data_IF_795373687244
#
_entry.id   IF_795373687244
#
_cell.length_a   1.000
_cell.length_b   1.000
_cell.length_c   1.000
_cell.angle_alpha   90.00
_cell.angle_beta   90.00
_cell.angle_gamma   90.00
#
_symmetry.space_group_name_H-M   'P 1'
#
loop_
_entity.id
_entity.type
_entity.pdbx_description
1 polymer ?
#
# COMPACT_ATOMS: atom_id res chain seq x y z
N UNK A 1 0.55 -10.65 -7.68
CA UNK A 1 1.74 -10.33 -6.89
C UNK A 1 2.67 -11.38 -6.67
N UNK A 2 3.95 -10.63 -6.71
CA UNK A 2 5.38 -11.69 -7.14
C UNK A 2 6.06 -11.26 -5.52
N UNK A 3 6.91 -12.04 -5.87
CA UNK A 3 8.48 -11.85 -5.10
C UNK A 3 9.52 -12.02 -5.40
N UNK A 4 10.21 -10.85 -5.15
CA UNK A 4 11.57 -10.68 -6.13
C UNK A 4 12.58 -11.28 -5.01
N UNK A 5 13.62 -12.08 -5.51
CA UNK A 5 14.84 -12.60 -4.89
C UNK A 5 15.67 -11.79 -5.07
N UNK A 6 16.78 -11.15 -4.40
CA UNK A 6 17.47 -10.45 -4.55
C UNK A 6 18.82 -11.11 -4.72
N UNK A 7 19.79 -10.25 -5.98
CA UNK A 7 21.00 -11.14 -6.09
C UNK A 7 22.43 -11.65 -5.13
N UNK A 8 22.19 -10.49 -4.33
CA UNK A 8 23.08 -10.42 -3.19
C UNK A 8 22.16 -10.02 -1.77
N UNK A 9 22.61 -10.41 -0.54
CA UNK A 9 22.25 -9.56 0.86
C UNK A 9 22.58 -8.13 0.82
N UNK A 10 21.42 -7.56 1.24
CA UNK A 10 21.27 -5.69 1.58
C UNK A 10 22.13 -5.62 2.49
N UNK A 11 22.99 -4.42 2.83
CA UNK A 11 23.75 -3.76 3.83
C UNK A 11 22.33 -3.03 4.50
N UNK A 12 21.95 -3.47 5.98
CA UNK A 12 20.68 -2.44 6.81
C UNK A 12 21.40 -1.26 7.24
N UNK A 13 20.92 -0.47 7.13
CA UNK A 13 21.43 0.82 7.66
C UNK A 13 20.00 1.29 8.12
N UNK A 14 20.55 2.89 9.23
CA UNK A 14 19.42 3.85 9.75
C UNK A 14 18.14 3.92 8.82
N UNK A 15 18.64 3.94 7.43
CA UNK A 15 18.01 4.46 6.07
C UNK A 15 17.65 3.13 5.41
N UNK A 16 17.92 2.00 5.30
CA UNK A 16 17.84 0.84 4.49
C UNK A 16 17.39 -0.21 5.73
N UNK A 17 16.03 -0.82 5.95
CA UNK A 17 15.21 -1.59 6.68
C UNK A 17 14.17 -1.97 6.22
N UNK A 18 13.86 -3.12 6.69
CA UNK A 18 13.02 -4.22 6.55
C UNK A 18 11.46 -3.33 6.91
N UNK A 19 10.67 -3.50 5.78
CA UNK A 19 9.08 -3.48 6.59
C UNK A 19 8.40 -4.28 7.07
N UNK A 20 7.91 -4.25 8.03
CA UNK A 20 7.00 -5.11 9.06
C UNK A 20 5.71 -5.96 8.20
N UNK A 21 5.71 -7.02 8.20
CA UNK A 21 4.12 -7.62 7.53
C UNK A 21 3.61 -7.83 8.92
N UNK A 22 1.99 -7.49 8.14
CA UNK A 22 1.11 -7.56 9.21
C UNK A 22 1.08 -8.93 9.90
N UNK A 23 0.76 -9.18 11.19
CA UNK A 23 0.63 -9.98 12.28
C UNK A 23 -0.93 -10.85 11.87
N UNK A 24 -1.31 -11.71 12.03
CA UNK A 24 -2.48 -12.60 11.88
C UNK A 24 -3.66 -11.43 12.78
N UNK A 25 -3.45 -11.21 14.02
CA UNK A 25 -4.64 -10.79 14.91
C UNK A 25 -4.56 -9.17 15.21
N UNK A 26 -3.53 -8.41 13.78
CA UNK A 26 -3.70 -6.82 14.27
C UNK A 26 -5.22 -6.62 13.72
N UNK A 27 -5.52 -5.17 14.36
CA UNK A 27 -6.49 -5.07 14.22
C UNK A 27 -6.53 -3.87 13.40
N UNK A 28 -6.79 -3.16 12.16
CA UNK A 28 -6.57 -2.48 10.99
C UNK A 28 -6.64 -1.49 11.64
N UNK A 29 -5.95 -0.55 12.73
CA UNK A 29 -5.97 0.65 13.49
C UNK A 29 -4.74 1.41 12.68
N UNK A 30 -5.00 2.61 12.77
CA UNK A 30 -3.47 3.75 12.62
C UNK A 30 -3.93 4.11 10.89
N UNK A 31 -3.41 5.35 10.70
CA UNK A 31 -3.20 6.40 9.69
C UNK A 31 -2.57 5.24 8.46
N UNK A 32 -2.94 5.35 7.22
CA UNK A 32 -2.53 4.45 6.06
C UNK A 32 -1.41 5.87 5.32
N UNK A 33 -0.34 5.31 4.95
CA UNK A 33 0.51 6.23 3.46
C UNK A 33 0.97 5.34 2.69
N UNK A 34 1.26 5.85 1.48
CA UNK A 34 1.30 5.36 0.51
C UNK A 34 2.97 6.32 -0.07
N UNK A 35 4.11 5.92 -0.51
CA UNK A 35 5.07 6.44 -1.07
C UNK A 35 5.26 6.11 -2.56
N UNK A 36 6.22 6.67 -3.10
CA UNK A 36 6.64 6.97 -4.58
C UNK A 36 7.25 7.79 -4.82
N UNK A 37 7.70 7.48 -6.29
CA UNK A 37 8.32 8.37 -6.86
C UNK A 37 7.69 8.53 -8.69
N UNK A 38 6.16 7.99 -8.52
CA UNK A 38 5.22 8.21 -9.58
C UNK A 38 5.00 9.30 -10.30
N UNK A 39 4.49 9.99 -11.16
CA UNK A 39 4.20 10.81 -11.76
C UNK A 39 3.00 11.50 -10.85
N UNK A 40 4.13 13.10 -11.10
CA UNK A 40 3.50 14.00 -10.19
C UNK A 40 2.34 14.99 -10.87
N UNK A 41 2.50 14.44 -12.51
CA UNK A 41 1.38 15.48 -13.04
C UNK A 41 0.21 15.04 -13.08
N UNK A 42 -0.90 15.47 -13.14
CA UNK A 42 -2.18 15.28 -13.45
C UNK A 42 -3.21 15.97 -14.71
N UNK A 43 -3.47 14.89 -14.67
CA UNK A 43 -4.35 15.13 -16.36
C UNK A 43 -3.05 15.21 -17.59
N UNK A 44 -3.05 13.37 -17.97
CA UNK A 44 -2.87 13.12 -18.82
C UNK A 44 -1.68 13.48 -19.90
N UNK A 45 -0.69 14.44 -19.58
CA UNK A 45 0.24 14.99 -20.54
C UNK A 45 2.16 14.00 -20.20
N UNK A 46 3.20 14.20 -21.03
CA UNK A 46 4.10 13.42 -20.81
C UNK A 46 4.51 13.25 -18.75
N UNK A 47 4.77 12.09 -18.90
CA UNK A 47 4.97 11.62 -17.32
C UNK A 47 6.40 12.48 -16.76
N UNK A 48 5.95 12.99 -15.54
CA UNK A 48 7.24 13.80 -14.56
C UNK A 48 7.00 13.24 -13.37
N UNK A 49 8.10 11.94 -13.22
CA UNK A 49 8.37 10.98 -12.21
C UNK A 49 8.75 12.57 -10.96
N UNK A 50 8.86 12.08 -9.69
CA UNK A 50 9.45 12.61 -9.16
C UNK A 50 10.87 12.54 -8.59
N UNK A 51 11.71 13.62 -8.63
CA UNK A 51 12.88 13.23 -7.96
C UNK A 51 13.23 13.35 -6.53
N UNK A 52 12.14 13.55 -5.92
CA UNK A 52 12.43 12.85 -3.87
C UNK A 52 11.06 12.20 -4.19
N UNK A 53 11.36 11.46 -3.18
CA UNK A 53 10.01 10.23 -2.69
C UNK A 53 9.09 11.18 -2.19
N UNK A 54 8.08 10.89 -2.61
CA UNK A 54 6.50 11.31 -1.77
C UNK A 54 5.36 10.97 -0.99
N UNK A 55 5.25 11.28 -0.21
CA UNK A 55 4.44 10.40 0.75
C UNK A 55 2.94 11.21 0.73
N UNK A 56 2.08 10.08 0.68
CA UNK A 56 0.73 10.58 0.83
C UNK A 56 -0.02 9.71 1.35
N UNK A 57 -0.56 10.55 2.75
CA UNK A 57 -1.78 10.02 3.49
C UNK A 57 -3.29 9.71 3.02
N UNK A 58 -3.61 8.51 3.26
CA UNK A 58 -5.12 7.97 2.86
C UNK A 58 -5.19 7.19 4.05
N UNK A 59 -7.04 7.54 3.66
CA UNK A 59 -7.96 6.58 3.93
C UNK A 59 -8.49 5.64 3.46
N UNK A 60 -8.98 4.91 4.71
CA UNK A 60 -9.54 3.44 4.02
C UNK A 60 -10.76 3.65 3.75
N UNK A 61 -11.46 2.75 2.88
CA UNK A 61 -12.58 3.08 2.22
C UNK A 61 -13.10 1.68 2.37
N UNK A 62 -14.44 1.41 3.02
CA UNK A 62 -14.96 -0.09 2.97
C UNK A 62 -15.25 -0.43 2.16
N UNK A 63 -14.97 -2.01 1.45
CA UNK A 63 -14.74 -2.39 0.32
C UNK A 63 -16.12 -2.75 0.06
N UNK A 64 -17.34 -2.55 0.12
CA UNK A 64 -18.81 -2.31 -0.45
C UNK A 64 -19.16 -1.38 -1.08
N UNK A 65 -18.36 0.00 -0.51
CA UNK A 65 -18.63 1.02 -0.96
C UNK A 65 -17.60 1.30 -2.61
N UNK A 66 -16.62 1.15 -1.86
CA UNK A 66 -15.64 1.30 -3.06
C UNK A 66 -15.94 0.13 -4.17
N UNK A 67 -16.68 -1.09 -3.76
CA UNK A 67 -17.09 -1.84 -5.12
C UNK A 67 -18.04 -1.27 -5.96
N UNK A 68 -19.03 -0.48 -5.46
CA UNK A 68 -20.10 0.31 -6.07
C UNK A 68 -19.73 1.36 -7.19
N UNK A 69 -18.40 1.69 -6.31
CA UNK A 69 -18.02 3.17 -7.43
C UNK A 69 -17.28 2.35 -8.45
N UNK A 70 -16.38 0.88 -8.30
CA UNK A 70 -15.67 0.62 -9.07
C UNK A 70 -16.60 -0.41 -10.24
N UNK A 71 -17.70 -1.00 -9.79
CA UNK A 71 -18.58 -1.86 -10.65
C UNK A 71 -19.02 -0.81 -11.66
N UNK A 72 -19.70 0.47 -11.33
CA UNK A 72 -20.09 1.20 -12.19
C UNK A 72 -19.63 2.07 -13.52
N UNK A 73 -17.92 2.49 -13.13
CA UNK A 73 -17.15 2.22 -13.92
C UNK A 73 -16.24 1.40 -15.16
N UNK A 74 -16.22 0.06 -14.19
CA UNK A 74 -15.32 -1.01 -14.99
C UNK A 74 -15.94 -2.49 -15.48
N UNK A 75 -17.65 -2.63 -14.53
CA UNK A 75 -18.17 -3.43 -14.57
C UNK A 75 -17.85 -4.59 -13.94
N UNK A 76 -16.73 -5.08 -13.21
CA UNK A 76 -15.78 -6.02 -12.52
C UNK A 76 -16.03 -5.64 -10.91
N UNK A 77 -16.25 -6.89 -9.71
CA UNK A 77 -15.80 -6.88 -8.59
C UNK A 77 -14.78 -6.90 -8.09
N UNK A 78 -14.66 -6.21 -6.83
CA UNK A 78 -13.52 -6.34 -6.51
C UNK A 78 -13.39 -7.27 -5.17
N UNK A 79 -12.48 -8.13 -5.27
CA UNK A 79 -12.01 -9.39 -4.52
C UNK A 79 -11.66 -8.82 -3.06
N UNK A 80 -12.24 -9.66 -1.93
CA UNK A 80 -11.84 -9.63 -0.60
C UNK A 80 -10.47 -9.16 -0.51
N UNK A 81 -9.49 -9.63 -1.42
CA UNK A 81 -8.48 -9.58 -1.30
C UNK A 81 -7.87 -8.16 -1.78
N UNK A 82 -8.90 -7.03 -1.69
CA UNK A 82 -8.48 -5.90 -1.97
C UNK A 82 -8.91 -4.75 -1.27
N UNK A 83 -7.78 -3.90 -0.94
CA UNK A 83 -7.99 -2.55 -0.12
C UNK A 83 -8.23 -1.57 -0.88
N UNK A 84 -9.31 -0.44 -0.46
CA UNK A 84 -9.74 0.56 -0.96
C UNK A 84 -9.10 1.52 -0.19
N UNK A 85 -8.45 2.92 -0.71
CA UNK A 85 -8.26 4.05 -0.25
C UNK A 85 -8.31 4.99 -1.47
N UNK A 86 -8.62 6.18 -0.25
CA UNK A 86 -8.92 8.05 -0.81
C UNK A 86 -7.79 8.58 -0.38
N UNK A 87 -7.41 9.99 -1.33
CA UNK A 87 -6.06 10.72 -0.58
C UNK A 87 -7.24 11.57 0.54
N UNK A 88 -6.31 12.06 1.62
CA UNK A 88 -6.71 13.24 2.93
C UNK A 88 -7.28 14.08 1.97
N UNK A 89 -5.98 14.32 0.78
CA UNK A 89 -6.11 15.81 0.46
C UNK A 89 -6.71 15.46 -1.15
N UNK A 90 -7.85 16.45 -1.72
CA UNK A 90 -8.19 16.58 -3.29
C UNK A 90 -7.22 16.44 -4.20
N UNK A 91 -7.27 15.91 -5.15
CA UNK A 91 -6.11 15.87 -6.10
C UNK A 91 -4.95 15.55 -5.86
N UNK A 92 -4.66 14.49 -4.77
CA UNK A 92 -4.17 13.92 -4.62
C UNK A 92 -4.16 12.10 -4.55
N UNK A 93 -3.41 11.29 -5.37
CA UNK A 93 -3.61 9.89 -5.55
C UNK A 93 -2.19 9.45 -5.87
N UNK A 94 -1.75 7.94 -5.82
CA UNK A 94 -1.08 7.25 -6.48
C UNK A 94 -1.25 7.42 -8.18
N UNK A 95 0.42 7.18 -9.11
CA UNK A 95 -0.07 7.19 -9.97
C UNK A 95 0.56 6.36 -10.89
N UNK A 96 1.06 6.66 -12.59
CA UNK A 96 2.04 5.97 -13.05
C UNK A 96 3.46 5.90 -12.24
N UNK A 97 3.86 4.72 -12.29
CA UNK A 97 5.26 4.80 -12.00
C UNK A 97 4.73 4.09 -10.12
N UNK A 98 3.81 4.46 -9.25
CA UNK A 98 3.78 3.77 -7.80
C UNK A 98 3.38 2.30 -8.04
N UNK A 99 2.94 1.63 -9.17
CA UNK A 99 2.41 0.38 -9.29
C UNK A 99 3.45 -0.33 -8.29
N UNK A 100 3.24 -1.62 -7.64
CA UNK A 100 4.12 -2.50 -7.02
C UNK A 100 4.82 -1.72 -5.38
N UNK A 101 4.61 -0.04 -5.96
CA UNK A 101 4.64 0.15 -4.28
C UNK A 101 3.78 -0.03 -2.94
N UNK A 102 4.23 0.40 -2.24
CA UNK A 102 4.10 -0.03 -0.65
C UNK A 102 2.74 0.46 -0.34
N UNK A 103 1.89 0.43 0.39
CA UNK A 103 1.24 0.84 1.37
C UNK A 103 0.43 1.05 2.52
N UNK A 104 1.29 1.21 3.67
CA UNK A 104 2.11 1.34 4.78
C UNK A 104 0.99 1.92 5.78
N UNK A 105 0.95 0.89 7.25
CA UNK A 105 -0.12 1.47 8.08
C UNK A 105 0.31 1.83 9.03
N UNK A 106 0.89 2.72 9.81
CA UNK A 106 1.99 3.18 10.88
C UNK A 106 0.76 2.65 12.25
N UNK A 107 1.63 1.58 12.90
CA UNK A 107 1.07 1.40 14.17
C UNK A 107 1.62 1.89 15.78
N UNK A 108 0.87 2.81 16.22
CA UNK A 108 1.61 4.08 17.42
C UNK A 108 1.33 2.80 18.46
N UNK A 109 2.40 1.78 18.41
CA UNK A 109 2.89 1.16 20.12
C UNK A 109 3.67 2.03 20.94
N UNK A 110 2.67 2.92 21.49
CA UNK A 110 3.77 3.58 22.53
C UNK A 110 4.96 4.28 22.63
N UNK A 111 5.11 5.17 21.56
CA UNK A 111 6.39 6.04 21.21
C UNK A 111 7.28 5.19 20.14
N UNK A 112 7.03 4.59 19.92
CA UNK A 112 7.79 3.66 18.70
C UNK A 112 7.01 3.51 17.15
N UNK A 113 7.05 4.48 15.88
CA UNK A 113 6.46 4.80 14.96
C UNK A 113 6.69 3.32 14.31
N UNK A 114 6.04 2.34 14.26
CA UNK A 114 6.56 0.76 13.46
C UNK A 114 5.27 1.05 12.27
N UNK A 115 6.14 0.63 11.36
CA UNK A 115 5.20 0.35 9.76
C UNK A 115 5.36 -0.79 9.39
N UNK A 116 3.79 -1.03 8.75
CA UNK A 116 3.42 -2.60 8.28
C UNK A 116 3.04 -2.47 7.14
N UNK A 117 3.39 -3.32 5.95
CA UNK A 117 3.20 -3.49 4.64
C UNK A 117 1.30 -3.54 4.88
N UNK A 118 0.26 -3.02 4.57
CA UNK A 118 -0.95 -2.99 4.52
C UNK A 118 -1.43 -3.36 3.43
N UNK A 119 -0.59 -3.00 1.84
CA UNK A 119 -1.59 -3.33 0.59
C UNK A 119 0.07 -2.91 -0.15
N UNK A 120 0.11 -3.31 -1.57
CA UNK A 120 0.74 -2.78 -2.74
C UNK A 120 -0.33 -2.35 -3.84
N UNK A 121 0.67 -1.22 -4.24
CA UNK A 121 -0.25 -0.21 -5.44
C UNK A 121 -0.76 -1.25 -6.71
N UNK A 122 -2.27 -1.48 -6.89
CA UNK A 122 -2.52 -2.28 -8.09
C UNK A 122 -3.11 -1.60 -8.91
N UNK A 123 -4.38 -0.63 -8.58
CA UNK A 123 -5.22 -0.16 -9.74
C UNK A 123 -5.78 1.16 -9.78
N UNK A 124 -6.02 2.03 -10.45
CA UNK A 124 -6.32 3.38 -10.05
C UNK A 124 -6.88 3.79 -11.17
N UNK A 125 -7.32 5.35 -11.19
CA UNK A 125 -7.83 5.78 -12.29
C UNK A 125 -6.95 6.07 -13.27
N UNK A 126 -6.68 5.96 -14.49
CA UNK A 126 -6.05 7.04 -15.77
C UNK A 126 -5.52 8.55 -15.84
N UNK A 127 -6.63 8.75 -14.68
CA UNK A 127 -5.88 10.38 -14.17
C UNK A 127 -5.65 10.44 -12.98
N UNK A 128 -4.62 10.63 -12.54
CA UNK A 128 -4.61 10.68 -11.37
C UNK A 128 -4.59 12.48 -10.84
N UNK A 129 -4.86 11.77 -9.11
CA UNK A 129 -5.53 13.19 -8.67
C UNK A 129 -7.17 13.08 -9.13
N UNK A 130 -7.76 12.31 -9.58
CA UNK A 130 -9.33 12.33 -9.63
C UNK A 130 -9.39 11.69 -8.24
N UNK A 131 -10.76 12.36 -8.05
CA UNK A 131 -11.49 12.32 -6.38
C UNK A 131 -12.19 11.32 -6.17
N UNK A 132 -12.86 11.57 -7.84
CA UNK A 132 -14.63 10.07 -7.67
C UNK A 132 -13.97 8.76 -7.71
N UNK A 133 -13.19 8.31 -7.92
CA UNK A 133 -12.55 6.93 -7.76
C UNK A 133 -11.64 6.34 -6.07
N UNK A 134 -12.13 5.23 -5.56
CA UNK A 134 -10.58 4.87 -4.51
C UNK A 134 -10.33 4.59 -5.58
N UNK A 135 -8.84 4.50 -4.89
CA UNK A 135 -7.40 3.40 -5.32
C UNK A 135 -7.54 2.21 -4.78
N UNK A 136 -7.17 1.40 -5.35
CA UNK A 136 -7.16 0.09 -5.34
C UNK A 136 -5.67 -1.02 -5.00
N UNK A 137 -5.41 -1.36 -4.16
CA UNK A 137 -3.97 -2.19 -3.73
C UNK A 137 -4.48 -3.71 -3.45
N UNK A 138 -3.83 -4.23 -3.83
CA UNK A 138 -3.38 -5.85 -3.15
C UNK A 138 -3.36 -5.58 -1.46
N UNK A 139 -4.48 -6.16 -0.44
CA UNK A 139 -4.12 -6.34 0.90
C UNK A 139 -3.45 -7.42 1.04
N UNK A 140 -2.85 -6.98 2.20
CA UNK A 140 -1.40 -7.96 2.54
C UNK A 140 -2.07 -7.87 3.86
N UNK A 141 -3.28 -9.04 4.11
CA UNK A 141 -3.65 -10.14 5.22
C UNK A 141 -3.70 -11.80 4.72
N UNK A 142 -4.88 -12.13 5.88
CA UNK A 142 -5.15 -13.62 5.65
C UNK A 142 -4.26 -14.94 4.74
N UNK A 143 -5.29 -14.61 3.31
CA UNK A 143 -4.18 -15.90 2.38
C UNK A 143 -2.95 -15.38 1.72
N UNK A 144 -3.02 -13.44 1.11
CA UNK A 144 -1.94 -13.31 0.82
C UNK A 144 -0.45 -13.11 1.83
N UNK A 145 -0.62 -12.65 3.01
CA UNK A 145 0.28 -13.18 4.31
C UNK A 145 0.71 -14.51 4.31
N UNK A 146 -0.27 -15.07 4.58
CA UNK A 146 0.51 -16.56 4.49
C UNK A 146 0.73 -17.22 3.71
N UNK A 147 0.68 -16.96 2.04
CA UNK A 147 1.01 -17.27 1.31
C UNK A 147 2.66 -15.84 1.66
N UNK A 148 2.49 -15.19 1.66
CA UNK A 148 4.55 -14.66 1.50
C UNK A 148 5.19 -14.96 2.55
N UNK A 149 4.56 -15.20 3.69
CA UNK A 149 5.22 -16.35 4.79
C UNK A 149 5.85 -17.33 4.79
N UNK A 150 4.73 -18.02 3.49
CA UNK A 150 5.19 -19.39 3.36
C UNK A 150 6.48 -18.84 2.30
N UNK A 151 6.91 -18.73 1.16
CA UNK A 151 7.77 -18.17 0.57
C UNK A 151 9.10 -17.08 1.44
N UNK A 152 8.78 -16.60 2.02
CA UNK A 152 10.03 -15.98 2.66
C UNK A 152 10.48 -16.97 3.85
N UNK A 153 9.92 -17.46 4.55
CA UNK A 153 10.38 -18.22 5.73
C UNK A 153 9.89 -17.79 7.17
N UNK A 154 10.13 -18.63 8.20
CA UNK A 154 9.82 -17.94 9.84
C UNK A 154 11.11 -17.39 9.52
N UNK A 155 12.18 -16.47 8.74
CA UNK A 155 12.91 -15.65 9.00
C UNK A 155 12.68 -14.38 9.45
N UNK A 156 11.33 -14.15 9.37
CA UNK A 156 11.14 -12.80 9.29
C UNK A 156 11.17 -12.14 10.89
N UNK A 157 11.52 -11.00 11.50
CA UNK A 157 11.95 -10.94 12.30
C UNK A 157 10.22 -10.53 12.87
N UNK A 158 9.72 -11.49 14.21
CA UNK A 158 8.91 -11.27 14.75
C UNK A 158 8.47 -9.97 15.27
N UNK A 159 7.32 -10.04 15.01
CA UNK A 159 6.72 -8.22 15.54
C UNK A 159 7.15 -8.19 17.28
N UNK A 160 7.37 -6.98 18.04
CA UNK A 160 7.37 -7.91 19.33
C UNK A 160 6.11 -7.87 20.03
N UNK A 161 5.25 -8.75 20.01
CA UNK A 161 4.44 -9.87 20.95
C UNK A 161 4.34 -8.32 22.41
N UNK A 162 3.30 -7.47 21.96
CA UNK A 162 2.81 -7.17 23.54
C UNK A 162 2.52 -7.79 24.36
N UNK A 163 3.84 -7.57 25.54
CA UNK A 163 4.11 -7.99 26.61
C UNK A 163 3.19 -7.43 27.74
#
# INVERSE_FOLDING_TARGET
MAVITLASDVTLTDYIQPVCLPHTNTQDRGPLAITGWGNTRAGGGRPQPADILQLLYVNEVPLPFCNDDWKAKVDDDLLPSHICVTGVKLGRSSCKGDSGGPLVRNFDVSSDEVWQLAGVVSFGTNNCGNVDLPLGFVRIDGEVNFWLRNIIGNNLPDYPSDS
#
